data_IF_228201577151
#
_entry.id   IF_228201577151
#
_cell.length_a   1.000
_cell.length_b   1.000
_cell.length_c   1.000
_cell.angle_alpha   90.00
_cell.angle_beta   90.00
_cell.angle_gamma   90.00
#
_symmetry.space_group_name_H-M   'P 1'
#
loop_
_entity.id
_entity.type
_entity.pdbx_description
1 polymer ?
#
# COMPACT_ATOMS: atom_id res chain seq x y z
N UNK A 1 2.44 -50.83 -29.42
CA UNK A 1 2.00 -49.47 -30.25
C UNK A 1 1.04 -48.73 -29.62
N UNK A 2 0.76 -48.02 -28.64
CA UNK A 2 -0.53 -47.50 -28.30
C UNK A 2 -0.90 -46.12 -29.61
N UNK A 3 -1.68 -45.84 -29.25
CA UNK A 3 -3.23 -45.12 -28.68
C UNK A 3 -4.42 -44.61 -29.22
N UNK A 4 -5.15 -44.54 -28.41
CA UNK A 4 -6.51 -43.98 -28.61
C UNK A 4 -7.01 -42.49 -28.79
N UNK A 5 -7.80 -41.83 -29.54
CA UNK A 5 -8.65 -40.53 -29.71
C UNK A 5 -8.36 -40.68 -30.73
N UNK A 6 -9.69 -39.47 -31.26
CA UNK A 6 -10.82 -39.04 -30.06
C UNK A 6 -11.73 -38.29 -31.44
N UNK A 7 -12.91 -38.34 -30.61
CA UNK A 7 -14.50 -38.13 -31.20
C UNK A 7 -14.58 -36.47 -31.18
N UNK A 8 -14.83 -35.56 -32.06
CA UNK A 8 -15.16 -34.62 -32.31
C UNK A 8 -16.29 -34.29 -31.96
N UNK A 9 -16.88 -33.48 -30.95
CA UNK A 9 -18.35 -32.74 -31.17
C UNK A 9 -18.29 -31.57 -30.87
N UNK A 10 -19.12 -30.88 -31.23
CA UNK A 10 -19.70 -29.32 -31.71
C UNK A 10 -20.16 -27.72 -31.03
N UNK A 11 -19.13 -27.03 -31.27
CA UNK A 11 -19.74 -25.55 -31.13
C UNK A 11 -20.97 -25.20 -30.03
N UNK A 12 -20.66 -24.03 -29.57
CA UNK A 12 -21.77 -23.49 -28.79
C UNK A 12 -21.70 -22.29 -27.52
N UNK A 13 -21.16 -21.45 -27.87
CA UNK A 13 -21.81 -19.52 -27.25
C UNK A 13 -21.64 -19.31 -25.81
N UNK A 14 -20.64 -18.48 -24.97
CA UNK A 14 -20.19 -17.07 -24.39
C UNK A 14 -21.75 -16.77 -23.07
N UNK A 15 -21.57 -16.18 -21.98
CA UNK A 15 -20.61 -14.84 -21.96
C UNK A 15 -20.19 -14.75 -20.61
N UNK A 16 -19.19 -13.96 -20.17
CA UNK A 16 -17.98 -13.07 -20.06
C UNK A 16 -17.26 -12.90 -19.51
N UNK A 17 -16.11 -12.89 -19.59
CA UNK A 17 -14.92 -12.23 -19.34
C UNK A 17 -15.17 -10.85 -18.96
N UNK A 18 -14.33 -10.01 -17.99
CA UNK A 18 -13.87 -8.92 -18.08
C UNK A 18 -12.52 -8.68 -19.28
N UNK A 19 -12.44 -7.34 -20.14
CA UNK A 19 -11.77 -6.72 -20.61
C UNK A 19 -10.06 -7.27 -21.02
N UNK A 20 -9.53 -8.18 -21.27
CA UNK A 20 -8.00 -8.22 -21.57
C UNK A 20 -7.22 -7.15 -21.58
N UNK A 21 -6.65 -6.28 -20.50
CA UNK A 21 -5.84 -5.08 -20.76
C UNK A 21 -4.36 -5.89 -21.44
N UNK A 22 -4.10 -5.33 -22.76
CA UNK A 22 -3.05 -5.87 -23.39
C UNK A 22 -1.44 -5.77 -22.26
N UNK A 23 -1.19 -6.75 -22.41
CA UNK A 23 0.38 -7.06 -22.10
C UNK A 23 1.17 -6.77 -23.30
N UNK A 24 1.19 -5.52 -23.64
CA UNK A 24 2.53 -4.31 -24.08
C UNK A 24 2.18 -3.06 -23.75
N UNK A 25 3.40 -3.40 -22.44
CA UNK A 25 3.75 -1.63 -22.34
C UNK A 25 5.67 -2.08 -22.20
N UNK A 26 5.75 -2.98 -22.50
CA UNK A 26 7.54 -3.43 -22.15
C UNK A 26 7.73 -3.58 -23.49
N UNK A 27 8.31 -1.95 -24.00
CA UNK A 27 8.99 -1.51 -24.77
C UNK A 27 9.24 0.15 -25.17
N UNK A 28 10.11 0.81 -24.78
CA UNK A 28 10.52 1.91 -25.89
C UNK A 28 9.99 2.95 -25.50
N UNK A 29 10.65 3.80 -24.14
CA UNK A 29 10.78 5.15 -24.64
C UNK A 29 11.92 5.36 -23.67
N UNK A 30 12.86 5.83 -24.82
CA UNK A 30 14.36 6.10 -24.82
C UNK A 30 14.24 7.85 -24.24
N UNK A 31 14.52 7.87 -22.92
CA UNK A 31 14.92 9.44 -22.37
C UNK A 31 15.97 9.09 -21.20
N UNK A 32 16.91 10.06 -21.24
CA UNK A 32 17.86 9.96 -20.33
C UNK A 32 17.04 9.84 -18.36
N UNK A 33 16.47 8.18 -18.67
CA UNK A 33 15.84 8.28 -16.50
C UNK A 33 17.66 8.29 -15.70
N UNK A 34 17.41 9.20 -15.58
CA UNK A 34 18.35 9.68 -14.17
C UNK A 34 18.24 9.26 -13.07
N UNK A 35 18.85 7.53 -13.24
CA UNK A 35 18.61 6.60 -11.98
C UNK A 35 20.32 7.00 -11.01
N UNK A 36 19.40 8.30 -10.29
CA UNK A 36 20.22 8.16 -9.13
C UNK A 36 20.29 8.12 -8.12
N UNK A 37 20.43 6.60 -7.63
CA UNK A 37 20.10 6.03 -6.44
C UNK A 37 21.60 4.47 -6.62
N UNK A 38 22.51 4.71 -6.93
CA UNK A 38 23.48 3.56 -6.47
C UNK A 38 23.91 4.06 -5.44
N UNK A 39 24.22 3.37 -4.65
CA UNK A 39 25.03 3.26 -3.24
C UNK A 39 26.40 2.85 -4.45
N UNK A 40 27.39 3.69 -4.23
CA UNK A 40 28.80 3.05 -4.59
C UNK A 40 29.24 2.20 -4.40
N UNK A 41 28.71 1.53 -3.22
CA UNK A 41 28.85 0.03 -2.99
C UNK A 41 28.73 -1.35 -3.57
N UNK A 42 27.42 -1.53 -4.51
CA UNK A 42 26.99 -2.55 -5.31
C UNK A 42 25.89 -2.64 -3.96
N UNK A 43 25.58 -2.56 -2.44
CA UNK A 43 24.85 -2.98 -1.81
C UNK A 43 23.27 -2.79 -2.35
N UNK A 44 22.49 -3.50 -2.07
CA UNK A 44 20.75 -2.94 -2.27
C UNK A 44 20.42 -2.44 -1.37
N UNK A 45 19.98 -0.99 -2.36
CA UNK A 45 19.39 0.04 -0.80
C UNK A 45 17.58 -0.73 -0.53
N UNK A 46 17.53 -0.81 0.47
CA UNK A 46 16.01 -1.33 1.26
C UNK A 46 15.60 -0.21 1.47
N UNK A 47 13.86 -0.35 1.14
CA UNK A 47 12.57 0.34 1.48
C UNK A 47 11.65 -0.27 2.15
N UNK A 48 11.10 0.32 3.15
CA UNK A 48 9.66 -0.63 4.21
C UNK A 48 8.27 0.34 3.23
N UNK A 49 7.59 -0.54 3.03
CA UNK A 49 5.64 0.44 3.67
C UNK A 49 5.12 -0.69 4.22
N UNK A 50 4.60 0.33 5.02
CA UNK A 50 3.70 -0.40 6.16
C UNK A 50 1.92 0.04 5.98
N UNK A 51 1.45 -1.24 5.38
CA UNK A 51 0.13 -0.75 5.63
C UNK A 51 -0.92 -1.11 6.90
N UNK A 52 -1.34 0.25 7.35
CA UNK A 52 -1.80 0.06 8.67
C UNK A 52 -3.30 -0.87 8.35
N UNK A 53 -3.99 -1.06 9.72
CA UNK A 53 -5.36 -2.01 9.77
C UNK A 53 -5.05 -2.34 11.07
N UNK A 54 -6.03 -3.33 10.82
CA UNK A 54 -6.37 -4.19 11.74
C UNK A 54 -6.79 -5.80 11.76
N UNK A 55 -6.08 -7.09 12.12
CA UNK A 55 -6.24 -8.32 12.48
C UNK A 55 -7.43 -9.12 12.31
N UNK A 56 -7.77 -10.00 11.25
CA UNK A 56 -9.26 -10.78 11.40
C UNK A 56 -9.95 -10.36 10.06
N UNK A 57 -10.63 -11.39 9.68
CA UNK A 57 -11.44 -11.17 8.36
C UNK A 57 -12.85 -10.06 8.24
N UNK A 58 -12.97 -10.12 10.43
CA UNK A 58 -14.48 -8.96 10.15
C UNK A 58 -13.89 -7.78 9.53
N UNK A 59 -12.68 -7.29 9.37
CA UNK A 59 -11.84 -5.91 9.58
C UNK A 59 -11.64 -5.65 8.06
N UNK A 60 -11.32 -6.77 7.54
CA UNK A 60 -10.62 -6.94 6.02
C UNK A 60 -11.17 -6.33 4.58
N UNK A 61 -12.63 -5.53 5.13
CA UNK A 61 -13.41 -4.85 4.33
C UNK A 61 -13.45 -3.64 5.14
N UNK A 62 -12.93 -2.68 6.11
CA UNK A 62 -13.44 -1.92 6.85
C UNK A 62 -12.12 -0.70 6.22
N UNK A 63 -12.78 0.51 6.35
CA UNK A 63 -12.16 2.06 5.93
C UNK A 63 -10.70 1.68 6.76
N UNK A 64 -10.45 1.03 7.99
CA UNK A 64 -9.39 1.77 8.62
C UNK A 64 -8.31 0.82 8.08
N UNK A 65 -8.45 -0.63 7.06
CA UNK A 65 -8.03 -1.03 6.78
C UNK A 65 -7.55 -0.85 5.18
N UNK A 66 -7.43 0.15 4.76
CA UNK A 66 -7.54 0.29 3.61
C UNK A 66 -5.64 0.63 3.30
N UNK A 67 -5.24 0.76 4.11
CA UNK A 67 -3.77 0.33 4.29
C UNK A 67 -3.09 -1.08 3.75
N UNK A 68 -3.87 -1.70 4.42
CA UNK A 68 -3.63 -3.38 4.03
C UNK A 68 -4.20 -3.53 2.58
N UNK A 69 -4.95 -2.95 2.01
CA UNK A 69 -5.68 -3.27 1.24
C UNK A 69 -4.45 -2.34 0.21
N UNK A 70 -4.26 -1.21 0.02
CA UNK A 70 -3.06 -0.69 -0.86
C UNK A 70 -1.94 -1.75 -1.10
N UNK A 71 -1.13 -2.13 0.48
CA UNK A 71 -0.26 -3.08 0.37
C UNK A 71 -0.52 -4.36 -0.65
N UNK A 72 -1.65 -4.83 -0.41
CA UNK A 72 -2.08 -5.92 -1.45
C UNK A 72 -2.17 -5.80 -2.88
N UNK A 73 -3.02 -4.91 -3.27
CA UNK A 73 -2.86 -4.16 -4.96
C UNK A 73 -1.41 -4.11 -5.05
N UNK A 74 -0.44 -2.91 -4.40
CA UNK A 74 0.97 -3.24 -4.92
C UNK A 74 1.51 -4.29 -4.67
N UNK A 75 1.44 -4.94 -4.12
CA UNK A 75 2.07 -6.83 -3.62
C UNK A 75 1.89 -7.42 -5.08
N UNK A 76 0.33 -7.69 -5.64
CA UNK A 76 0.06 -7.95 -6.77
C UNK A 76 0.60 -7.98 -8.17
N UNK A 77 0.80 -6.10 -8.19
CA UNK A 77 1.14 -6.00 -9.30
C UNK A 77 3.07 -6.28 -9.80
N UNK A 78 3.62 -6.77 -8.67
CA UNK A 78 5.19 -6.95 -8.77
C UNK A 78 5.47 -8.32 -8.40
N UNK A 79 4.76 -9.08 -7.52
CA UNK A 79 5.07 -10.80 -7.23
C UNK A 79 3.71 -11.02 -7.08
N UNK A 80 3.66 -12.35 -6.68
CA UNK A 80 2.91 -13.77 -6.25
C UNK A 80 2.81 -13.42 -4.45
N UNK A 81 1.22 -13.17 -4.12
CA UNK A 81 0.33 -12.40 -2.99
C UNK A 81 1.07 -13.38 -2.00
N UNK A 82 1.91 -13.49 -1.65
CA UNK A 82 2.64 -14.53 -0.36
C UNK A 82 3.49 -14.07 0.93
N UNK A 83 2.11 -13.34 1.04
CA UNK A 83 2.78 -13.22 2.57
C UNK A 83 3.12 -14.07 3.77
N UNK A 84 4.43 -13.92 4.30
CA UNK A 84 4.88 -15.03 5.54
C UNK A 84 4.46 -13.83 7.13
N UNK A 85 3.71 -15.06 8.14
CA UNK A 85 3.78 -14.44 9.30
C UNK A 85 4.98 -14.35 10.14
N UNK A 86 5.47 -13.02 10.35
CA UNK A 86 6.75 -12.63 11.08
C UNK A 86 6.23 -12.77 12.56
N UNK A 87 6.52 -13.69 13.18
CA UNK A 87 6.71 -13.46 15.07
C UNK A 87 7.33 -12.73 15.52
N UNK A 88 8.22 -12.35 15.58
CA UNK A 88 8.88 -11.09 16.31
C UNK A 88 8.32 -9.71 15.79
N UNK A 89 8.01 -9.20 14.93
CA UNK A 89 7.23 -8.34 14.26
C UNK A 89 5.82 -8.07 14.43
N UNK A 90 5.55 -9.71 14.51
CA UNK A 90 3.80 -9.79 15.22
C UNK A 90 3.46 -9.05 13.50
N UNK A 91 3.82 -8.67 12.62
CA UNK A 91 3.11 -8.83 11.19
C UNK A 91 3.46 -9.65 9.98
N UNK A 92 2.28 -9.63 9.27
CA UNK A 92 2.47 -10.41 7.56
C UNK A 92 3.64 -9.37 6.98
N UNK A 93 4.43 -10.08 6.46
CA UNK A 93 5.67 -9.91 5.69
C UNK A 93 6.13 -10.38 4.20
N UNK A 94 6.23 -9.68 3.30
CA UNK A 94 6.48 -9.89 2.34
C UNK A 94 7.50 -8.90 1.41
N UNK A 95 9.04 -9.73 1.14
CA UNK A 95 10.54 -8.91 0.72
C UNK A 95 10.11 -9.33 -0.70
N UNK A 96 10.14 -7.75 -1.95
CA UNK A 96 10.26 -8.06 -3.20
C UNK A 96 11.39 -7.12 -3.49
N UNK A 97 12.35 -8.04 -4.57
CA UNK A 97 13.21 -7.32 -4.90
C UNK A 97 12.58 -7.15 -6.10
N UNK A 98 13.10 -5.34 -6.06
CA UNK A 98 12.84 -4.43 -7.74
C UNK A 98 14.52 -4.22 -8.44
N UNK A 99 14.20 -5.41 -9.50
CA UNK A 99 15.86 -5.28 -10.10
C UNK A 99 16.03 -4.12 -11.08
N UNK A 100 14.95 -3.48 -11.58
CA UNK A 100 15.56 -2.13 -12.27
C UNK A 100 15.82 -1.23 -11.32
N UNK A 101 15.86 -1.07 -9.87
CA UNK A 101 16.40 0.01 -8.99
C UNK A 101 17.26 -0.93 -8.39
N UNK A 102 17.48 -1.88 -8.36
CA UNK A 102 18.44 -2.69 -7.35
C UNK A 102 18.06 -2.62 -5.74
N UNK A 103 16.76 -2.30 -5.75
CA UNK A 103 16.29 -2.12 -4.49
C UNK A 103 15.47 -3.55 -3.95
N UNK A 104 15.82 -3.33 -2.75
CA UNK A 104 14.64 -4.76 -1.59
C UNK A 104 13.26 -3.63 -1.16
N UNK A 105 12.00 -4.07 -1.50
CA UNK A 105 11.01 -3.31 -0.38
C UNK A 105 10.24 -4.57 0.39
N UNK A 106 10.42 -4.25 1.42
CA UNK A 106 9.99 -4.90 2.97
C UNK A 106 8.54 -3.82 2.64
N UNK A 107 7.28 -5.33 2.43
CA UNK A 107 5.82 -4.99 2.95
C UNK A 107 5.38 -5.49 3.59
N UNK A 108 5.06 -4.75 4.54
CA UNK A 108 4.65 -4.70 6.22
C UNK A 108 3.17 -4.64 6.53
N UNK A 109 2.31 -5.85 6.78
CA UNK A 109 1.26 -5.30 7.46
C UNK A 109 0.88 -5.66 8.87
N UNK A 110 0.95 -5.09 9.90
CA UNK A 110 1.38 -5.27 11.58
C UNK A 110 -0.06 -6.07 11.82
N UNK A 111 0.31 -7.12 12.58
CA UNK A 111 -0.87 -8.18 12.91
C UNK A 111 -1.24 -7.82 14.34
N UNK A 112 -1.27 -6.58 14.72
CA UNK A 112 -1.60 -5.63 16.41
C UNK A 112 -2.72 -5.05 15.76
N UNK A 113 -3.67 -4.60 17.02
CA UNK A 113 -4.28 -3.78 17.15
C UNK A 113 -4.01 -2.41 15.84
N UNK A 114 -4.73 -1.67 15.84
CA UNK A 114 -4.25 -0.43 15.17
C UNK A 114 -3.70 0.48 16.17
N UNK A 115 -3.88 0.87 17.48
CA UNK A 115 -3.46 1.51 18.54
C UNK A 115 -2.50 1.01 19.31
N UNK A 116 -2.06 -0.51 18.96
CA UNK A 116 -1.06 -0.90 19.48
C UNK A 116 0.27 -0.68 18.02
N UNK A 117 0.14 -0.47 16.58
CA UNK A 117 0.85 -0.84 15.28
C UNK A 117 2.37 0.10 15.54
N UNK A 118 2.48 1.13 16.64
CA UNK A 118 4.32 1.95 16.77
C UNK A 118 4.85 0.08 17.47
N UNK A 119 4.08 -0.55 17.96
CA UNK A 119 5.20 -1.79 18.68
C UNK A 119 5.94 -2.97 17.40
N UNK A 120 5.21 -2.47 16.34
CA UNK A 120 5.43 -3.76 15.11
C UNK A 120 6.30 -3.08 14.16
N UNK A 121 6.33 -1.14 14.42
CA UNK A 121 7.31 -0.40 13.73
C UNK A 121 8.17 -0.54 14.14
N UNK A 122 8.52 0.02 15.35
CA UNK A 122 10.18 -0.20 16.15
C UNK A 122 10.43 -1.64 16.33
N UNK A 123 9.88 -2.63 16.23
CA UNK A 123 10.58 -3.53 15.91
C UNK A 123 11.44 -4.18 14.91
N UNK A 124 10.53 -3.91 13.54
CA UNK A 124 10.79 -3.36 12.03
C UNK A 124 11.98 -2.79 12.01
N UNK A 125 12.24 -1.43 12.55
CA UNK A 125 13.54 -0.54 12.49
C UNK A 125 14.59 -1.54 13.41
N UNK A 126 14.09 -1.96 14.53
CA UNK A 126 15.52 -2.90 15.27
C UNK A 126 15.78 -4.09 14.07
N UNK A 127 14.93 -4.99 13.79
CA UNK A 127 15.45 -6.24 13.15
C UNK A 127 16.31 -5.95 11.79
N UNK A 128 15.84 -4.91 11.11
CA UNK A 128 16.45 -4.18 10.15
C UNK A 128 17.57 -2.97 10.12
N UNK A 129 17.87 -2.66 11.23
CA UNK A 129 19.18 -2.22 11.61
C UNK A 129 19.94 -1.95 11.12
N UNK A 130 20.64 -0.82 10.08
CA UNK A 130 21.63 -0.67 9.69
C UNK A 130 21.37 -0.99 8.03
N UNK A 131 20.26 -1.73 7.50
CA UNK A 131 19.55 -1.60 5.85
C UNK A 131 18.34 -0.94 5.73
N UNK A 132 17.93 0.00 6.80
CA UNK A 132 17.08 1.43 6.15
C UNK A 132 16.97 2.24 7.80
N UNK A 133 16.86 3.40 7.71
CA UNK A 133 16.44 4.10 8.34
C UNK A 133 14.79 4.79 7.94
N UNK A 134 14.51 5.66 9.02
CA UNK A 134 12.97 5.78 9.70
C UNK A 134 12.59 6.73 8.21
N UNK A 135 13.60 7.19 7.44
CA UNK A 135 13.25 7.86 6.19
C UNK A 135 12.66 6.97 5.09
N UNK A 136 12.83 5.86 5.02
CA UNK A 136 12.70 4.86 3.55
C UNK A 136 11.88 4.13 4.08
N UNK A 137 10.88 4.92 4.96
CA UNK A 137 9.47 4.03 5.35
C UNK A 137 8.93 4.64 4.77
N UNK A 138 7.44 4.15 4.41
CA UNK A 138 6.69 4.59 4.14
C UNK A 138 5.56 3.79 4.53
N UNK A 139 4.56 5.05 5.28
CA UNK A 139 3.31 4.47 6.27
C UNK A 139 2.13 4.90 5.22
N UNK A 140 0.91 4.08 5.11
CA UNK A 140 -0.36 4.18 4.33
C UNK A 140 -1.57 3.57 5.08
N UNK A 141 -2.25 4.66 5.54
CA UNK A 141 -3.20 4.63 6.45
C UNK A 141 -4.43 5.25 5.54
N UNK A 142 -5.79 5.45 6.34
CA UNK A 142 -6.92 6.27 5.90
C UNK A 142 -6.71 7.20 6.41
N UNK A 143 -7.82 8.37 5.60
CA UNK A 143 -7.93 9.58 6.25
C UNK A 143 -9.51 10.53 5.93
N UNK A 144 -9.77 10.39 7.37
CA UNK A 144 -11.14 10.81 6.79
C UNK A 144 -11.80 11.87 6.80
N UNK A 145 -10.42 12.71 6.82
CA UNK A 145 -10.78 14.48 6.10
C UNK A 145 -10.66 14.64 4.54
N UNK A 146 -10.35 13.05 3.98
CA UNK A 146 -10.96 13.38 2.39
C UNK A 146 -11.39 12.39 2.00
N UNK A 147 -11.94 12.31 1.03
CA UNK A 147 -13.07 12.33 -0.15
C UNK A 147 -12.33 10.64 -0.69
N UNK A 148 -13.12 9.82 -0.37
CA UNK A 148 -12.56 8.78 -1.01
C UNK A 148 -12.51 8.47 -2.77
N UNK A 149 -10.86 8.30 -2.91
CA UNK A 149 -10.69 8.34 -4.28
C UNK A 149 -9.39 9.64 -4.11
N UNK A 150 -9.52 10.46 -3.36
CA UNK A 150 -8.23 11.91 -3.07
C UNK A 150 -7.48 10.73 -2.14
N UNK A 151 -5.91 11.30 -2.76
CA UNK A 151 -4.80 10.35 -1.94
C UNK A 151 -3.94 11.94 -1.59
N UNK A 152 -2.79 11.69 -0.59
CA UNK A 152 -1.95 12.98 -0.28
C UNK A 152 -0.70 12.15 0.15
N UNK A 153 -0.04 12.33 -0.05
CA UNK A 153 1.38 11.76 0.17
C UNK A 153 2.12 13.33 1.36
N UNK A 154 2.79 12.65 2.39
CA UNK A 154 3.65 13.68 3.13
C UNK A 154 4.94 13.20 3.42
N UNK A 155 6.19 13.94 3.13
CA UNK A 155 7.32 13.78 4.05
C UNK A 155 7.58 12.97 5.77
N UNK A 156 6.54 14.30 6.47
CA UNK A 156 6.62 14.52 7.36
C UNK A 156 5.04 14.74 8.06
N UNK A 157 5.22 15.08 9.42
CA UNK A 157 3.52 15.85 9.65
C UNK A 157 2.85 14.74 10.71
N UNK A 158 2.02 15.40 11.93
CA UNK A 158 1.07 14.61 12.63
C UNK A 158 0.31 13.67 12.27
N UNK A 159 -0.45 13.43 13.31
CA UNK A 159 -0.59 11.86 13.19
C UNK A 159 -2.36 12.05 13.02
N UNK A 160 -3.14 13.71 13.21
CA UNK A 160 -3.94 14.15 12.10
C UNK A 160 -5.35 13.20 13.01
N UNK A 161 -4.93 12.91 14.32
CA UNK A 161 -6.37 12.29 14.99
C UNK A 161 -6.31 10.50 14.74
N UNK A 162 -5.46 10.21 13.63
CA UNK A 162 -5.08 8.59 13.66
C UNK A 162 -4.35 8.10 14.71
N UNK A 163 -5.29 6.65 14.86
CA UNK A 163 -4.98 5.95 16.27
C UNK A 163 -3.72 5.54 15.46
N UNK A 164 -3.31 4.96 14.57
CA UNK A 164 -1.60 3.55 14.19
C UNK A 164 -0.86 5.04 14.23
N UNK A 165 -0.85 6.07 13.46
CA UNK A 165 0.10 6.96 13.66
C UNK A 165 0.66 7.74 15.45
N UNK A 166 -0.41 7.84 16.12
CA UNK A 166 -0.46 8.20 16.93
C UNK A 166 0.38 7.14 17.75
N UNK A 167 0.01 5.82 17.85
CA UNK A 167 0.87 4.60 18.46
C UNK A 167 2.66 4.72 17.77
N UNK A 168 2.66 4.81 16.26
CA UNK A 168 3.56 4.97 16.02
C UNK A 168 4.43 6.07 16.63
N UNK A 169 3.95 7.52 16.61
CA UNK A 169 4.64 8.33 17.39
C UNK A 169 5.13 8.69 18.67
N UNK A 170 4.22 7.63 19.29
CA UNK A 170 4.50 7.46 20.82
C UNK A 170 5.56 6.36 20.80
N UNK A 171 5.82 5.42 20.12
CA UNK A 171 6.61 4.19 19.85
C UNK A 171 8.33 4.81 19.62
N UNK A 172 8.10 5.48 18.55
CA UNK A 172 9.23 6.20 17.82
C UNK A 172 10.00 7.61 18.44
N UNK A 173 9.19 8.03 19.21
CA UNK A 173 9.36 9.65 19.44
C UNK A 173 9.33 10.79 18.32
N UNK A 174 8.97 10.15 17.26
CA UNK A 174 9.60 11.38 15.90
C UNK A 174 8.19 11.01 14.70
N UNK A 175 7.96 12.03 14.20
CA UNK A 175 7.04 12.34 13.11
C UNK A 175 7.76 12.40 11.84
N UNK A 176 8.78 12.07 11.61
CA UNK A 176 9.99 12.33 10.63
C UNK A 176 9.90 10.90 9.11
N UNK A 177 8.80 10.32 9.58
CA UNK A 177 9.25 8.86 8.24
C UNK A 177 7.15 9.32 7.31
N UNK A 178 7.51 9.08 6.03
CA UNK A 178 6.85 9.38 5.10
C UNK A 178 5.13 8.70 5.60
N UNK A 179 4.35 9.05 4.92
CA UNK A 179 3.16 8.82 4.96
C UNK A 179 2.08 8.84 3.74
N UNK A 180 1.17 8.02 3.34
CA UNK A 180 0.88 7.95 2.13
C UNK A 180 -0.70 8.09 2.73
N UNK A 181 -2.05 8.89 3.04
CA UNK A 181 -3.03 9.19 3.21
C UNK A 181 -4.52 9.33 2.37
N UNK A 182 -4.80 7.76 2.58
CA UNK A 182 -5.96 7.36 1.32
C UNK A 182 -7.17 7.87 1.69
N UNK A 183 -7.81 8.15 0.71
CA UNK A 183 -9.49 9.32 1.52
C UNK A 183 -10.95 7.86 1.75
N UNK A 184 -11.21 8.17 3.01
CA UNK A 184 -12.09 7.62 3.02
C UNK A 184 -13.68 7.78 3.51
N UNK A 185 -13.94 9.18 2.99
CA UNK A 185 -14.77 10.06 3.19
C UNK A 185 -15.11 10.67 4.27
N UNK A 186 -15.26 11.46 5.03
CA UNK A 186 -15.98 12.26 6.10
C UNK A 186 -17.06 10.87 6.75
N UNK A 187 -17.12 10.93 8.39
CA UNK A 187 -17.97 10.42 8.91
C UNK A 187 -19.70 11.03 8.78
N UNK A 188 -20.36 10.74 8.66
CA UNK A 188 -21.51 11.71 8.67
C UNK A 188 -21.79 12.07 9.73
N UNK A 189 -22.25 13.10 9.70
CA UNK A 189 -22.64 14.06 11.54
C UNK A 189 -21.74 14.52 12.21
N UNK A 190 -21.20 15.26 13.30
CA UNK A 190 -20.44 15.68 13.68
C UNK A 190 -18.88 15.67 13.59
N UNK A 191 -18.41 13.97 12.82
CA UNK A 191 -17.23 13.88 12.70
C UNK A 191 -16.73 13.23 13.89
N UNK A 192 -17.12 13.32 15.11
CA UNK A 192 -16.19 12.59 16.38
C UNK A 192 -16.59 11.42 17.12
N UNK A 193 -15.83 11.23 17.94
CA UNK A 193 -15.84 10.08 18.97
C UNK A 193 -16.91 8.67 18.68
N UNK A 194 -17.98 8.73 18.61
CA UNK A 194 -18.06 7.25 18.28
C UNK A 194 -19.06 7.19 17.11
N UNK A 195 -19.32 7.65 16.34
CA UNK A 195 -19.70 8.22 14.70
C UNK A 195 -18.37 7.57 14.21
N UNK A 196 -17.05 8.64 14.32
CA UNK A 196 -15.38 8.58 13.52
C UNK A 196 -15.45 6.75 13.93
N UNK A 197 -15.29 6.63 15.14
CA UNK A 197 -15.31 4.67 15.47
C UNK A 197 -16.36 3.63 14.57
N UNK A 198 -17.18 3.65 14.44
CA UNK A 198 -18.20 3.48 13.45
C UNK A 198 -17.78 3.56 12.52
N UNK A 199 -17.82 4.74 11.95
CA UNK A 199 -17.50 4.73 10.14
C UNK A 199 -16.16 3.93 9.76
N UNK A 200 -14.91 4.61 10.93
CA UNK A 200 -13.76 3.91 10.54
C UNK A 200 -13.85 1.90 10.35
N UNK A 201 -13.90 1.90 11.26
CA UNK A 201 -14.79 0.10 11.38
C UNK A 201 -15.78 -0.26 10.31
N UNK A 202 -16.24 0.58 9.93
CA UNK A 202 -17.50 0.11 9.04
C UNK A 202 -17.17 -0.23 7.54
N UNK A 203 -17.49 -0.94 6.94
CA UNK A 203 -17.32 -1.67 5.65
C UNK A 203 -17.54 -0.92 4.47
N UNK A 204 -16.58 -0.88 3.28
CA UNK A 204 -17.26 0.06 2.19
C UNK A 204 -18.78 -1.01 1.60
N UNK A 205 -19.68 0.33 0.93
CA UNK A 205 -20.55 -0.03 0.30
C UNK A 205 -20.22 -0.51 -0.93
N UNK A 206 -21.48 -0.87 -2.11
CA UNK A 206 -21.43 -1.52 -2.98
C UNK A 206 -21.17 -0.02 -4.11
N UNK A 207 -21.67 1.33 -4.11
CA UNK A 207 -21.07 2.07 -4.34
C UNK A 207 -19.59 2.94 -4.36
N UNK A 208 -19.29 2.68 -3.35
CA UNK A 208 -17.68 3.39 -3.08
C UNK A 208 -17.02 1.63 -3.59
N UNK A 209 -16.92 0.74 -3.34
CA UNK A 209 -16.65 -0.25 -3.90
C UNK A 209 -15.65 0.58 -5.08
N UNK A 210 -16.50 0.50 -6.14
CA UNK A 210 -15.58 0.88 -7.45
C UNK A 210 -14.71 2.40 -7.71
N UNK A 211 -15.14 2.94 -6.30
CA UNK A 211 -14.47 4.34 -6.34
C UNK A 211 -13.33 3.73 -5.65
N UNK A 212 -12.96 2.90 -4.68
CA UNK A 212 -12.06 2.04 -3.64
C UNK A 212 -10.92 1.68 -4.80
N UNK A 213 -11.35 0.63 -5.83
CA UNK A 213 -10.84 0.04 -6.50
C UNK A 213 -9.99 1.15 -7.30
N UNK A 214 -10.47 2.03 -7.70
CA UNK A 214 -9.91 2.92 -8.69
C UNK A 214 -8.68 3.92 -7.73
N UNK A 215 -9.42 4.28 -6.30
CA UNK A 215 -8.14 4.68 -5.18
C UNK A 215 -6.93 3.64 -4.83
N UNK A 216 -7.87 2.54 -4.59
CA UNK A 216 -6.59 1.44 -4.60
C UNK A 216 -4.88 1.16 -5.80
N UNK A 217 -5.83 1.55 -6.64
CA UNK A 217 -4.79 1.12 -7.95
C UNK A 217 -4.07 2.72 -8.06
N UNK A 218 -4.77 3.91 -7.66
CA UNK A 218 -4.27 5.59 -7.81
C UNK A 218 -3.02 5.44 -6.83
N UNK A 219 -3.39 4.74 -5.41
CA UNK A 219 -2.45 4.77 -4.68
C UNK A 219 -1.13 3.80 -4.76
N UNK A 220 -1.50 2.52 -5.63
CA UNK A 220 -0.27 1.44 -5.75
C UNK A 220 0.81 2.36 -7.10
N UNK A 221 -0.11 3.04 -7.34
CA UNK A 221 1.21 4.10 -8.63
C UNK A 221 2.10 5.18 -7.92
N UNK A 222 1.27 5.46 -6.87
CA UNK A 222 2.06 7.10 -6.27
C UNK A 222 3.32 6.17 -5.20
N UNK A 223 2.81 4.83 -4.66
CA UNK A 223 4.01 3.84 -4.04
C UNK A 223 4.58 3.19 -5.14
N UNK A 224 4.68 3.10 -6.22
CA UNK A 224 5.42 2.79 -7.24
C UNK A 224 6.61 4.23 -7.83
N UNK A 225 5.89 5.19 -7.75
CA UNK A 225 6.90 6.47 -7.73
C UNK A 225 7.70 6.99 -6.33
N UNK A 226 7.33 6.45 -5.33
CA UNK A 226 7.84 6.97 -4.25
C UNK A 226 9.49 5.72 -4.11
N UNK A 227 9.01 4.35 -4.60
CA UNK A 227 9.86 3.31 -4.32
C UNK A 227 10.89 3.41 -5.87
N UNK A 228 10.40 3.93 -6.83
CA UNK A 228 11.15 4.60 -8.02
C UNK A 228 12.21 6.06 -7.92
N UNK A 229 11.28 6.44 -7.15
CA UNK A 229 12.10 8.11 -6.96
C UNK A 229 12.61 8.65 -5.44
N UNK A 230 12.22 7.80 -4.44
CA UNK A 230 12.71 8.48 -3.15
C UNK A 230 12.04 9.98 -3.23
N UNK A 231 10.66 10.96 -4.22
CA UNK A 231 10.48 11.81 -4.06
C UNK A 231 9.34 12.64 -3.97
N UNK A 232 8.96 12.67 -2.93
CA UNK A 232 7.43 13.10 -2.72
C UNK A 232 6.58 14.27 -3.53
N UNK A 233 7.74 15.10 -4.25
CA UNK A 233 7.11 15.80 -5.22
C UNK A 233 6.58 15.38 -6.04
N UNK A 234 7.52 14.34 -6.80
CA UNK A 234 7.17 13.14 -7.99
C UNK A 234 5.91 12.65 -7.65
N UNK A 235 5.70 12.29 -6.48
CA UNK A 235 4.79 11.19 -5.64
C UNK A 235 3.56 11.97 -5.60
N UNK A 236 3.31 13.47 -5.37
CA UNK A 236 2.46 14.37 -5.37
C UNK A 236 1.87 14.77 -6.31
N UNK A 237 2.82 14.77 -7.68
CA UNK A 237 2.29 14.66 -9.11
C UNK A 237 0.89 13.97 -9.43
N UNK A 238 1.29 12.65 -9.05
CA UNK A 238 0.37 11.94 -9.14
C UNK A 238 -1.02 11.81 -8.38
N UNK A 239 -0.72 12.34 -7.28
CA UNK A 239 -2.33 12.33 -6.24
C UNK A 239 -3.40 12.51 -6.92
N UNK A 240 -4.80 11.86 -7.07
CA UNK A 240 -5.95 12.18 -7.50
C UNK A 240 -6.60 13.64 -6.88
N UNK A 241 -6.73 14.40 -7.35
CA UNK A 241 -7.42 15.55 -7.05
C UNK A 241 -6.61 16.44 -6.32
N UNK A 242 -5.01 16.98 -6.59
CA UNK A 242 -4.00 17.30 -6.61
C UNK A 242 -4.10 18.86 -7.17
N UNK A 243 -4.90 19.12 -7.52
CA UNK A 243 -5.56 20.28 -8.72
C UNK A 243 -6.44 21.05 -8.16
N UNK A 244 -6.89 20.44 -7.37
CA UNK A 244 -8.54 20.79 -6.49
C UNK A 244 -8.16 21.94 -5.54
N UNK A 245 -7.98 23.09 -5.63
CA UNK A 245 -8.20 24.10 -4.84
C UNK A 245 -8.89 25.28 -4.67
#
# INVERSE_FOLDING_TARGET
MGRQGLCFVTQGWWMSKPPSVPCTWYQAQSGPRLYSCLSSDGERSTLAIIGLGNPGERFANTRHNVGFMVCDAWVRRYASHNYHYDRLLCSLVQEIAIPMTNQVVIVVKPQTFMNNSGTAVRTLLRKFSGKFSIREILVIIDDVALDLGRIRARAKGSAGGHNGLKSIEKCLGTQEYGRLRVGVDPPPGDGRGEYLTKHVLGNFNRSESQRLESSLWAASEMVDAWVQHGNYAEVMKLAPGANQR
#
